data_IF_399591973585
#
_entry.id   IF_399591973585
#
_cell.length_a   1.000
_cell.length_b   1.000
_cell.length_c   1.000
_cell.angle_alpha   90.00
_cell.angle_beta   90.00
_cell.angle_gamma   90.00
#
_symmetry.space_group_name_H-M   'P 1'
#
loop_
_entity.id
_entity.type
_entity.pdbx_description
1 polymer ?
#
# COMPACT_ATOMS: atom_id res chain seq x y z
N UNK A 1 6.37 -2.56 -19.10
CA UNK A 1 4.79 -2.59 -18.73
C UNK A 1 4.56 -1.28 -19.07
N UNK A 2 3.02 -1.75 -19.05
CA UNK A 2 2.10 -0.65 -20.06
C UNK A 2 1.95 0.39 -18.77
N UNK A 3 1.52 0.20 -17.84
CA UNK A 3 1.05 1.67 -16.63
C UNK A 3 2.22 1.67 -16.25
N UNK A 4 3.58 1.78 -16.05
CA UNK A 4 4.84 2.25 -16.18
C UNK A 4 5.08 2.93 -16.89
N UNK A 5 4.66 2.80 -18.70
CA UNK A 5 5.23 3.19 -19.78
C UNK A 5 4.70 4.55 -19.78
N UNK A 6 3.05 4.59 -19.56
CA UNK A 6 2.69 5.22 -19.30
C UNK A 6 2.52 6.75 -18.26
N UNK A 7 3.15 6.23 -17.08
CA UNK A 7 3.33 6.80 -16.32
C UNK A 7 4.58 7.83 -16.38
N UNK A 8 5.64 6.88 -17.35
CA UNK A 8 6.43 7.83 -17.46
C UNK A 8 6.49 8.69 -19.05
N UNK A 9 5.38 8.39 -19.81
CA UNK A 9 5.00 9.52 -20.62
C UNK A 9 3.70 10.09 -20.24
N UNK A 10 4.04 10.72 -18.98
CA UNK A 10 2.99 11.68 -17.76
C UNK A 10 1.32 11.62 -18.63
N UNK A 11 1.05 10.05 -19.35
CA UNK A 11 -0.66 9.79 -19.89
C UNK A 11 -1.08 9.12 -18.52
N UNK A 12 -0.31 9.18 -17.89
CA UNK A 12 -0.78 7.98 -16.57
C UNK A 12 -0.64 9.30 -15.23
N UNK A 13 -1.71 9.52 -14.65
CA UNK A 13 -1.96 10.46 -13.38
C UNK A 13 -1.80 9.64 -11.88
N UNK A 14 -2.60 8.72 -11.96
CA UNK A 14 -3.14 7.70 -10.85
C UNK A 14 -3.26 6.49 -10.94
N UNK A 15 -2.77 5.79 -10.21
CA UNK A 15 -3.96 4.28 -9.96
C UNK A 15 -4.05 4.12 -8.80
N UNK A 16 -5.39 3.56 -8.68
CA UNK A 16 -6.31 3.10 -7.48
C UNK A 16 -6.16 1.68 -7.84
N UNK A 17 -5.76 1.07 -6.99
CA UNK A 17 -5.50 -0.59 -6.51
C UNK A 17 -6.32 -1.40 -5.50
N UNK A 18 -7.07 -2.30 -5.82
CA UNK A 18 -7.67 -3.23 -5.14
C UNK A 18 -6.63 -4.23 -4.57
N UNK A 19 -5.43 -4.27 -5.66
CA UNK A 19 -4.98 -5.93 -5.60
C UNK A 19 -3.82 -5.88 -4.39
N UNK A 20 -3.39 -7.10 -3.83
CA UNK A 20 -2.59 -6.92 -2.79
C UNK A 20 -1.04 -7.58 -2.75
N UNK A 21 -1.22 -8.02 -4.26
CA UNK A 21 0.37 -8.49 -4.95
C UNK A 21 1.28 -8.08 -5.04
N UNK A 22 1.44 -6.49 -4.67
CA UNK A 22 2.50 -5.82 -4.65
C UNK A 22 3.02 -5.66 -6.10
N UNK A 23 2.83 -5.80 -7.29
CA UNK A 23 3.10 -5.99 -8.25
C UNK A 23 3.28 -4.79 -8.94
N UNK A 24 2.78 -3.61 -9.02
CA UNK A 24 2.44 -1.78 -9.20
C UNK A 24 3.72 -1.40 -8.58
N UNK A 25 4.04 -1.59 -7.48
CA UNK A 25 5.49 -0.92 -6.70
C UNK A 25 6.86 -1.79 -7.75
N UNK A 26 6.55 -3.16 -7.33
CA UNK A 26 7.58 -4.34 -8.07
C UNK A 26 8.14 -3.94 -9.33
N UNK A 27 7.12 -3.42 -10.14
CA UNK A 27 7.10 -3.19 -11.53
C UNK A 27 8.28 -1.96 -11.90
N UNK A 28 8.08 -1.06 -10.96
CA UNK A 28 8.78 0.26 -11.01
C UNK A 28 7.88 1.78 -11.23
N UNK A 29 6.50 1.36 -10.86
CA UNK A 29 5.28 2.46 -10.78
C UNK A 29 5.42 3.20 -9.62
N UNK A 30 5.97 4.54 -9.70
CA UNK A 30 6.05 5.49 -8.58
C UNK A 30 5.31 5.20 -7.80
N UNK A 31 5.52 5.42 -6.19
CA UNK A 31 4.56 4.98 -5.14
C UNK A 31 3.80 6.46 -5.17
N UNK A 32 4.40 7.56 -5.43
CA UNK A 32 3.23 9.12 -5.46
C UNK A 32 1.75 8.89 -6.18
N UNK A 33 2.16 7.57 -7.49
CA UNK A 33 0.68 8.01 -8.27
C UNK A 33 0.37 6.27 -8.14
N UNK A 34 0.42 5.91 -6.88
CA UNK A 34 -0.44 4.64 -6.35
C UNK A 34 -1.16 4.48 -4.80
N UNK A 35 -2.32 4.10 -4.92
CA UNK A 35 -3.20 4.16 -3.89
C UNK A 35 -3.06 2.31 -4.03
N UNK A 36 -3.13 1.95 -2.63
CA UNK A 36 -3.05 0.38 -2.66
C UNK A 36 -4.62 0.21 -1.54
N UNK A 37 -5.45 0.11 -1.50
CA UNK A 37 -6.93 0.62 -1.16
C UNK A 37 -6.87 -1.02 -0.42
N UNK A 38 -6.93 -1.98 -0.58
CA UNK A 38 -6.74 -3.46 0.02
C UNK A 38 -5.37 -3.60 1.11
N UNK A 39 -4.60 -2.92 0.96
CA UNK A 39 -2.99 -3.30 1.39
C UNK A 39 -2.30 -3.59 0.33
N UNK A 40 -1.08 -4.04 0.65
CA UNK A 40 -0.11 -4.95 -0.24
C UNK A 40 0.33 -6.07 1.07
N UNK A 41 0.65 -7.32 0.30
CA UNK A 41 0.91 -7.97 0.81
C UNK A 41 2.80 -8.10 1.34
N UNK A 42 3.56 -7.14 0.91
CA UNK A 42 4.94 -6.93 1.26
C UNK A 42 5.21 -5.93 1.83
N UNK A 43 3.81 -4.91 1.92
CA UNK A 43 4.29 -3.51 2.98
C UNK A 43 3.85 -3.78 4.39
N UNK A 44 4.53 -3.08 5.57
CA UNK A 44 4.96 -3.18 6.97
C UNK A 44 4.60 -1.26 6.88
N UNK A 45 3.85 -1.12 7.89
CA UNK A 45 3.69 0.12 8.36
C UNK A 45 3.99 -0.02 9.94
N UNK A 46 4.95 1.08 10.82
CA UNK A 46 4.71 1.10 12.24
C UNK A 46 3.69 2.20 12.42
N UNK A 47 3.20 1.93 13.47
CA UNK A 47 1.97 3.20 13.58
C UNK A 47 2.41 3.85 14.62
N UNK A 48 3.86 3.52 15.00
CA UNK A 48 3.91 4.57 15.62
C UNK A 48 4.96 6.04 15.35
N UNK A 49 5.71 5.64 14.16
CA UNK A 49 6.15 6.73 13.73
C UNK A 49 5.87 7.04 11.48
N UNK A 50 5.23 5.82 11.61
CA UNK A 50 4.40 5.88 10.39
C UNK A 50 5.55 5.35 9.37
N UNK A 51 6.40 5.04 9.67
CA UNK A 51 7.71 4.38 8.88
C UNK A 51 7.21 2.90 8.01
N UNK A 52 6.83 3.07 6.36
CA UNK A 52 6.44 2.29 5.53
C UNK A 52 7.87 1.09 4.99
N UNK A 53 7.55 0.06 5.29
CA UNK A 53 8.64 -0.99 5.36
C UNK A 53 8.16 -2.21 3.73
N UNK A 54 8.58 -1.81 2.83
CA UNK A 54 8.87 -2.89 1.75
C UNK A 54 9.63 -3.66 1.65
N UNK A 55 8.94 -5.24 1.99
CA UNK A 55 10.07 -6.21 1.49
C UNK A 55 9.72 -7.03 0.27
N UNK A 56 10.62 -8.16 0.06
CA UNK A 56 10.50 -8.97 -1.10
C UNK A 56 9.44 -10.09 -0.74
N UNK A 57 9.49 -10.32 0.29
CA UNK A 57 8.54 -11.42 0.94
C UNK A 57 6.99 -10.97 1.73
N UNK A 58 6.44 -11.77 1.53
CA UNK A 58 4.64 -12.01 2.22
C UNK A 58 5.28 -11.16 3.68
N UNK A 59 4.61 -10.40 4.16
CA UNK A 59 5.07 -9.60 5.76
C UNK A 59 3.85 -10.27 6.61
N UNK A 60 2.25 -10.67 6.42
CA UNK A 60 1.85 -11.27 7.33
C UNK A 60 1.90 -12.42 7.41
N UNK A 61 2.20 -12.35 9.14
CA UNK A 61 2.61 -13.66 10.03
C UNK A 61 1.30 -14.05 10.83
N UNK A 62 0.70 -13.55 11.16
CA UNK A 62 -0.69 -13.53 11.99
C UNK A 62 -1.93 -14.39 11.64
N UNK A 63 -1.91 -14.89 12.51
CA UNK A 63 -3.11 -16.75 13.07
C UNK A 63 -4.49 -15.65 12.61
N UNK A 64 -4.57 -14.89 13.48
CA UNK A 64 -6.20 -14.36 13.50
C UNK A 64 -6.58 -13.38 12.39
N UNK A 65 -7.56 -13.16 11.65
CA UNK A 65 -8.23 -12.57 10.58
C UNK A 65 -7.45 -10.97 10.46
N UNK A 66 -7.90 -10.31 12.34
CA UNK A 66 -7.73 -9.27 12.40
C UNK A 66 -6.64 -9.07 13.50
N UNK A 67 -5.75 -10.07 13.40
CA UNK A 67 -4.10 -9.17 14.26
C UNK A 67 -3.57 -9.32 12.72
N UNK A 68 -2.81 -7.94 13.11
CA UNK A 68 -1.51 -7.77 11.86
C UNK A 68 -0.94 -7.24 12.34
N UNK A 69 0.07 -7.96 13.70
CA UNK A 69 1.14 -7.67 14.18
C UNK A 69 2.00 -8.71 13.73
N UNK A 70 3.25 -8.20 13.50
CA UNK A 70 3.96 -9.26 12.28
C UNK A 70 5.16 -9.62 13.13
N UNK A 71 5.44 -8.92 14.13
CA UNK A 71 6.27 -9.26 15.40
C UNK A 71 8.04 -8.83 14.76
N UNK A 72 7.66 -8.13 14.01
CA UNK A 72 9.14 -7.87 13.46
C UNK A 72 8.92 -6.09 14.39
N UNK A 73 10.26 -5.40 14.13
CA UNK A 73 10.39 -4.14 15.05
C UNK A 73 10.60 -2.78 14.11
N UNK A 74 10.09 -2.05 14.06
CA UNK A 74 10.64 -0.93 13.41
C UNK A 74 11.88 -0.39 13.73
N UNK A 75 12.78 -0.13 12.44
CA UNK A 75 14.33 0.06 12.74
C UNK A 75 14.25 1.61 13.12
N UNK A 76 13.08 2.44 13.13
CA UNK A 76 13.63 3.91 13.35
C UNK A 76 13.15 4.20 14.46
N UNK A 77 12.10 3.35 15.42
CA UNK A 77 11.53 3.59 16.74
C UNK A 77 11.26 2.35 17.87
N UNK A 78 11.98 1.24 17.19
CA UNK A 78 11.65 -0.35 17.75
C UNK A 78 10.61 -0.32 18.15
N UNK A 79 9.53 0.46 17.24
CA UNK A 79 8.03 -0.30 17.79
C UNK A 79 7.89 -1.31 17.11
N UNK A 80 6.09 -2.38 17.19
CA UNK A 80 5.90 -3.44 16.50
C UNK A 80 5.60 -2.73 14.87
N UNK A 81 5.92 -3.55 14.17
CA UNK A 81 5.58 -3.42 12.87
C UNK A 81 3.99 -4.29 12.36
N UNK A 82 3.27 -3.61 11.93
CA UNK A 82 1.54 -4.43 11.23
C UNK A 82 1.98 -4.30 9.83
N UNK A 83 1.31 -5.18 9.40
CA UNK A 83 1.38 -5.58 7.70
C UNK A 83 0.01 -5.18 7.52
N UNK A 84 0.00 -4.18 6.09
CA UNK A 84 -0.93 -3.39 5.21
C UNK A 84 -2.36 -3.88 4.37
N UNK A 85 -2.26 -5.39 4.82
CA UNK A 85 -3.65 -6.09 4.37
C UNK A 85 -5.26 -5.57 4.92
N UNK A 86 -6.02 -5.36 4.17
CA UNK A 86 -7.42 -5.21 4.56
C UNK A 86 -7.92 -6.54 4.41
N UNK A 87 -8.81 -7.02 5.99
CA UNK A 87 -9.45 -8.25 5.68
C UNK A 87 -10.90 -7.66 5.75
N UNK A 88 -11.87 -8.77 5.37
CA UNK A 88 -13.47 -7.91 5.34
C UNK A 88 -13.95 -7.79 6.72
N UNK A 89 -13.86 -6.57 7.07
CA UNK A 89 -14.50 -5.84 8.29
C UNK A 89 -13.45 -4.76 8.73
N UNK A 90 -12.57 -4.68 8.10
CA UNK A 90 -11.62 -3.67 8.84
C UNK A 90 -11.78 -2.21 7.55
N UNK A 91 -11.39 -1.30 8.47
CA UNK A 91 -11.65 0.14 8.07
C UNK A 91 -10.39 0.04 6.64
N UNK A 92 -10.88 0.87 5.26
CA UNK A 92 -9.79 1.15 4.17
C UNK A 92 -8.99 2.44 4.63
N UNK A 93 -7.35 2.32 4.47
CA UNK A 93 -6.59 3.00 4.71
C UNK A 93 -7.15 4.65 4.34
N UNK A 94 -7.55 5.37 5.25
CA UNK A 94 -7.94 6.53 5.22
C UNK A 94 -7.52 7.98 4.00
N UNK A 95 -6.03 7.64 4.24
CA UNK A 95 -4.96 8.21 3.35
C UNK A 95 -4.80 7.79 2.11
N UNK A 96 -4.95 6.73 1.63
CA UNK A 96 -4.93 5.92 0.08
C UNK A 96 -6.38 6.74 -0.42
N UNK A 97 -7.46 6.26 0.39
CA UNK A 97 -8.75 6.49 0.57
C UNK A 97 -9.38 7.79 0.03
N UNK A 98 -8.56 8.71 0.63
CA UNK A 98 -9.04 10.36 0.12
C UNK A 98 -8.47 10.95 -1.05
N UNK A 99 -6.75 10.27 -0.71
CA UNK A 99 -5.92 10.74 -2.09
C UNK A 99 -6.75 9.99 -3.35
N UNK A 100 -7.19 8.60 -3.12
CA UNK A 100 -8.19 7.74 -4.71
C UNK A 100 -9.47 9.11 -5.00
N UNK A 101 -9.73 9.40 -4.24
CA UNK A 101 -11.31 10.40 -4.49
C UNK A 101 -11.06 11.67 -5.19
N UNK A 102 -9.73 12.33 -4.18
CA UNK A 102 -8.98 13.90 -4.71
C UNK A 102 -9.05 13.35 -6.37
N UNK A 103 -8.30 12.51 -6.56
CA UNK A 103 -7.35 12.09 -8.02
C UNK A 103 -8.85 11.45 -9.04
N UNK A 104 -9.35 10.76 -8.39
CA UNK A 104 -10.97 10.65 -9.09
C UNK A 104 -11.89 11.96 -9.24
N UNK A 105 -11.79 13.03 -8.78
CA UNK A 105 -12.21 14.20 -8.86
C UNK A 105 -11.92 14.96 -10.32
N UNK A 106 -10.69 15.23 -10.15
CA UNK A 106 -9.92 15.82 -10.99
C UNK A 106 -9.99 14.62 -12.73
N UNK A 107 -9.88 13.76 -12.69
CA UNK A 107 -10.10 12.64 -13.97
C UNK A 107 -10.93 13.20 -15.06
N UNK A 108 -10.27 13.26 -16.02
CA UNK A 108 -11.46 13.72 -17.08
C UNK A 108 -11.41 12.46 -17.98
N UNK A 109 -11.03 11.35 -17.32
CA UNK A 109 -11.21 9.80 -18.09
C UNK A 109 -11.29 8.51 -17.08
#
# INVERSE_FOLDING_TARGET
>A
MALVELACQNLLHFVVSQNTDGLHLRSGLPSITLAELHGNSNLETCQKCHTKYVSDFRTRTAAAVHDHATNRKCAQCGSTLYDSIINFGDSLPKHELETSFDHAKQADV
#
